data_IF_921025936854
#
_entry.id   IF_921025936854
#
_cell.length_a   1.000
_cell.length_b   1.000
_cell.length_c   1.000
_cell.angle_alpha   90.00
_cell.angle_beta   90.00
_cell.angle_gamma   90.00
#
_symmetry.space_group_name_H-M   'P 1'
#
loop_
_entity.id
_entity.type
_entity.pdbx_description
1 polymer ?
#
# COMPACT_ATOMS: atom_id res chain seq x y z
N UNK A 1 4.41 30.76 -28.85
CA UNK A 1 4.89 31.31 -27.80
C UNK A 1 6.27 30.69 -27.92
N UNK A 2 7.50 31.43 -28.36
CA UNK A 2 8.89 30.77 -28.39
C UNK A 2 9.72 30.90 -27.84
N UNK A 3 9.19 31.55 -26.05
CA UNK A 3 9.69 30.92 -24.59
C UNK A 3 9.02 30.09 -24.17
N UNK A 4 8.32 29.26 -24.48
CA UNK A 4 7.92 28.31 -23.42
C UNK A 4 8.30 26.74 -24.18
N UNK A 5 8.75 26.36 -23.20
CA UNK A 5 9.21 24.95 -22.94
C UNK A 5 8.14 24.18 -23.33
N UNK A 6 7.81 23.21 -23.95
CA UNK A 6 7.25 21.92 -24.76
C UNK A 6 7.49 20.65 -24.27
N UNK A 7 7.02 20.32 -22.49
CA UNK A 7 7.34 18.73 -22.48
C UNK A 7 6.25 17.59 -22.44
N UNK A 8 6.99 16.55 -23.39
CA UNK A 8 5.93 15.43 -23.30
C UNK A 8 6.12 14.64 -22.49
N UNK A 9 4.80 13.61 -21.88
CA UNK A 9 4.92 12.94 -21.13
C UNK A 9 4.46 11.58 -21.32
N UNK A 10 4.81 10.50 -21.34
CA UNK A 10 4.74 9.10 -21.82
C UNK A 10 4.61 8.92 -20.56
N UNK A 11 3.91 7.20 -20.33
CA UNK A 11 3.61 6.10 -19.18
C UNK A 11 5.11 5.27 -19.60
N UNK A 12 6.08 4.95 -18.31
CA UNK A 12 7.07 4.72 -18.59
C UNK A 12 6.71 2.89 -19.49
N UNK A 13 5.97 2.06 -18.93
CA UNK A 13 5.28 0.94 -19.70
C UNK A 13 5.09 1.56 -21.41
N UNK A 14 4.73 2.14 -21.93
CA UNK A 14 3.86 2.43 -23.06
C UNK A 14 4.74 3.85 -23.81
N UNK A 15 6.40 3.69 -23.27
CA UNK A 15 6.72 5.03 -24.26
C UNK A 15 7.65 5.01 -25.39
N UNK A 16 7.02 4.96 -26.41
CA UNK A 16 7.11 4.85 -27.64
C UNK A 16 7.72 6.14 -28.71
N UNK A 17 7.24 7.29 -27.87
CA UNK A 17 7.55 8.61 -28.35
C UNK A 17 8.93 8.83 -28.15
N UNK A 18 9.48 8.63 -26.58
CA UNK A 18 10.83 8.41 -25.97
C UNK A 18 12.12 8.03 -27.28
N UNK A 19 11.51 5.96 -27.17
CA UNK A 19 12.08 5.46 -27.71
C UNK A 19 12.27 5.85 -28.99
N UNK A 20 11.34 6.42 -29.91
CA UNK A 20 11.49 6.94 -31.77
C UNK A 20 12.52 8.31 -31.39
N UNK A 21 12.18 9.11 -30.31
CA UNK A 21 13.12 10.00 -30.43
C UNK A 21 14.60 9.74 -29.87
N UNK A 22 15.16 8.73 -29.19
CA UNK A 22 16.56 8.29 -28.91
C UNK A 22 16.98 7.42 -29.89
N UNK A 23 15.90 6.97 -31.20
CA UNK A 23 16.49 5.96 -32.18
C UNK A 23 16.64 7.17 -33.42
N UNK A 24 16.16 8.25 -33.18
CA UNK A 24 16.09 9.22 -34.33
C UNK A 24 14.78 8.78 -35.53
N UNK A 25 14.46 7.34 -35.17
CA UNK A 25 13.17 7.20 -36.17
C UNK A 25 12.16 6.28 -35.57
N UNK A 26 10.74 6.40 -36.06
CA UNK A 26 9.71 5.16 -35.21
C UNK A 26 10.16 3.80 -34.94
N UNK A 27 9.84 3.60 -33.49
CA UNK A 27 10.11 2.23 -33.05
C UNK A 27 8.44 1.40 -32.46
N UNK A 28 8.19 0.33 -32.91
CA UNK A 28 7.70 -0.47 -32.09
C UNK A 28 7.94 -1.01 -30.59
N UNK A 29 7.25 -0.75 -30.17
CA UNK A 29 7.33 -1.25 -28.95
C UNK A 29 7.08 -3.32 -28.85
N UNK A 30 7.46 -3.85 -28.00
CA UNK A 30 7.34 -5.02 -28.11
C UNK A 30 5.86 -5.13 -27.35
N UNK A 31 5.96 -4.67 -26.09
CA UNK A 31 4.49 -4.64 -24.98
C UNK A 31 4.04 -2.89 -24.88
N UNK A 32 3.32 -3.11 -24.51
CA UNK A 32 2.50 -1.96 -23.80
C UNK A 32 1.95 -1.91 -22.71
N UNK A 33 1.73 -1.34 -21.67
CA UNK A 33 1.15 -1.00 -20.58
C UNK A 33 -0.55 -0.69 -20.82
N UNK A 34 -1.13 -1.20 -19.87
CA UNK A 34 -2.77 -0.44 -20.61
C UNK A 34 -3.19 0.03 -18.99
N UNK A 35 -2.24 0.52 -18.59
CA UNK A 35 -3.21 1.35 -17.19
C UNK A 35 -3.57 2.44 -17.51
N UNK A 36 -2.83 3.51 -18.94
CA UNK A 36 -2.85 4.77 -19.09
C UNK A 36 -3.57 4.19 -20.24
N UNK A 37 -4.71 3.68 -20.83
CA UNK A 37 -4.98 3.14 -22.21
C UNK A 37 -5.53 4.03 -23.05
N UNK A 38 -5.90 4.97 -22.84
CA UNK A 38 -5.87 6.41 -23.78
C UNK A 38 -5.19 6.99 -24.55
N UNK A 39 -3.40 6.19 -24.19
CA UNK A 39 -2.09 6.84 -24.90
C UNK A 39 -1.50 5.86 -24.53
N UNK A 40 -2.11 4.36 -24.58
CA UNK A 40 -1.09 3.32 -24.88
C UNK A 40 -0.95 2.62 -26.12
N UNK A 41 0.15 3.35 -26.93
CA UNK A 41 0.23 3.10 -28.42
C UNK A 41 1.61 2.04 -28.38
N UNK A 42 1.58 1.28 -29.66
CA UNK A 42 2.82 0.31 -29.62
C UNK A 42 3.78 1.59 -30.47
N UNK A 43 3.28 2.24 -31.32
CA UNK A 43 4.26 3.44 -32.31
C UNK A 43 3.81 4.13 -32.54
N UNK A 44 4.43 5.30 -32.85
CA UNK A 44 4.35 6.85 -32.35
C UNK A 44 3.78 7.18 -34.14
N UNK A 45 2.80 7.79 -33.99
CA UNK A 45 1.99 8.03 -35.65
C UNK A 45 3.40 8.56 -36.42
N UNK A 46 3.20 8.77 -37.61
CA UNK A 46 4.15 9.12 -38.54
C UNK A 46 4.05 10.85 -38.64
N UNK A 47 2.96 11.41 -39.16
CA UNK A 47 3.15 12.90 -38.96
C UNK A 47 3.16 13.63 -37.50
N UNK A 48 2.93 12.89 -36.52
CA UNK A 48 2.73 12.91 -34.70
C UNK A 48 4.26 13.28 -34.42
N UNK A 49 5.07 12.29 -34.98
CA UNK A 49 6.55 11.76 -34.91
C UNK A 49 7.32 13.39 -35.57
N UNK A 50 6.64 13.21 -36.70
CA UNK A 50 7.50 14.93 -37.25
C UNK A 50 7.13 16.05 -36.55
N UNK A 51 5.85 16.36 -36.04
CA UNK A 51 5.88 17.14 -35.72
C UNK A 51 6.29 17.57 -34.42
N UNK A 52 6.39 16.36 -33.16
CA UNK A 52 7.05 16.14 -31.75
C UNK A 52 8.45 16.36 -32.20
N UNK A 53 9.20 15.49 -33.11
CA UNK A 53 10.92 16.30 -33.69
C UNK A 53 11.59 17.86 -33.54
N UNK A 54 10.21 18.26 -33.96
CA UNK A 54 10.77 19.85 -34.88
C UNK A 54 9.82 20.98 -33.35
N UNK A 55 9.01 20.59 -32.51
CA UNK A 55 7.82 21.08 -31.56
C UNK A 55 8.11 21.00 -30.06
N UNK A 56 8.94 20.00 -29.72
CA UNK A 56 8.75 19.44 -28.30
C UNK A 56 9.90 18.93 -28.30
N UNK A 57 10.40 20.06 -26.49
CA UNK A 57 11.85 19.92 -26.52
C UNK A 57 12.46 18.94 -25.71
N UNK A 58 11.12 18.02 -24.56
CA UNK A 58 11.77 16.78 -24.30
C UNK A 58 10.82 16.03 -24.38
N UNK A 59 10.55 14.85 -23.59
CA UNK A 59 9.78 13.49 -23.71
C UNK A 59 10.35 12.78 -22.41
N UNK A 60 9.46 12.94 -21.05
CA UNK A 60 10.07 12.20 -20.26
C UNK A 60 9.13 11.30 -19.39
N UNK A 61 8.94 9.96 -19.07
CA UNK A 61 7.96 8.95 -18.85
C UNK A 61 7.88 9.13 -17.12
N UNK A 62 6.92 8.74 -16.71
CA UNK A 62 6.02 8.66 -15.44
C UNK A 62 5.30 7.13 -15.20
N UNK A 63 5.37 7.01 -13.93
CA UNK A 63 5.35 5.41 -13.65
C UNK A 63 4.15 5.61 -13.25
N UNK A 64 3.46 4.07 -13.03
CA UNK A 64 2.12 3.98 -12.60
C UNK A 64 1.78 4.65 -11.61
N UNK A 65 2.32 4.68 -10.29
CA UNK A 65 1.89 5.18 -8.58
C UNK A 65 1.96 6.75 -8.79
N UNK A 66 2.57 7.28 -9.87
CA UNK A 66 2.62 8.81 -10.34
C UNK A 66 1.96 9.34 -10.73
N UNK A 67 1.43 8.69 -11.71
CA UNK A 67 -0.19 8.63 -12.54
C UNK A 67 -1.75 8.85 -11.50
N UNK A 68 -1.33 6.88 -10.60
CA UNK A 68 -2.41 7.67 -9.50
C UNK A 68 -2.34 8.72 -8.65
N UNK A 69 -0.90 9.42 -7.88
CA UNK A 69 -1.26 10.08 -7.22
C UNK A 69 -1.83 11.38 -7.92
N UNK A 70 -1.45 11.40 -9.67
CA UNK A 70 -2.14 12.50 -10.12
C UNK A 70 -3.37 12.78 -10.39
N UNK A 71 -4.45 11.67 -10.43
CA UNK A 71 -5.11 11.30 -10.17
C UNK A 71 -6.35 11.55 -9.08
N UNK A 72 -5.62 11.74 -7.61
CA UNK A 72 -5.66 11.78 -6.64
C UNK A 72 -5.92 13.52 -6.25
N UNK A 73 -4.46 13.93 -6.76
CA UNK A 73 -4.58 15.37 -6.67
C UNK A 73 -5.92 16.31 -7.23
N UNK A 74 -5.96 15.79 -8.95
CA UNK A 74 -7.15 16.01 -9.52
C UNK A 74 -8.05 16.82 -9.09
N UNK A 75 -8.82 15.10 -8.41
CA UNK A 75 -9.79 15.09 -7.12
C UNK A 75 -10.17 16.09 -6.14
N UNK A 76 -8.76 15.83 -5.67
CA UNK A 76 -9.03 17.05 -4.44
C UNK A 76 -8.96 18.10 -4.64
N UNK A 77 -8.25 18.64 -5.68
CA UNK A 77 -8.55 19.82 -6.11
C UNK A 77 -9.99 20.72 -6.88
N UNK A 78 -10.31 19.43 -7.86
CA UNK A 78 -11.36 19.77 -8.53
C UNK A 78 -12.38 19.31 -8.30
N UNK A 79 -12.53 18.17 -7.40
CA UNK A 79 -13.81 16.97 -7.25
C UNK A 79 -14.47 16.26 -8.57
N UNK A 80 -13.21 16.53 -9.81
CA UNK A 80 -13.68 15.97 -11.36
C UNK A 80 -12.37 14.35 -10.82
N UNK A 81 -13.21 13.45 -11.53
CA UNK A 81 -12.21 12.12 -11.51
C UNK A 81 -11.52 12.02 -12.80
N UNK A 82 -10.43 12.14 -13.30
CA UNK A 82 -9.78 11.81 -14.14
C UNK A 82 -9.22 10.82 -14.56
N UNK A 83 -9.44 9.99 -16.28
CA UNK A 83 -8.60 8.79 -16.10
C UNK A 83 -7.55 9.28 -16.08
N UNK A 84 -6.22 7.50 -16.07
CA UNK A 84 -5.02 7.66 -16.19
C UNK A 84 -4.52 8.36 -17.43
N UNK A 85 -5.11 8.17 -18.28
CA UNK A 85 -4.62 8.68 -19.55
C UNK A 85 -4.43 10.78 -19.65
N UNK A 86 -5.52 11.13 -18.84
CA UNK A 86 -6.18 12.28 -18.80
C UNK A 86 -5.12 13.02 -17.71
N UNK A 87 -4.38 12.24 -16.58
CA UNK A 87 -4.08 12.61 -15.90
C UNK A 87 -2.54 12.76 -15.69
N UNK A 88 -1.60 11.94 -16.90
CA UNK A 88 -0.69 12.05 -17.31
C UNK A 88 0.18 13.16 -17.21
N UNK A 89 -0.21 14.05 -17.23
CA UNK A 89 0.55 15.31 -17.72
C UNK A 89 1.30 15.70 -16.79
N UNK A 90 -0.61 15.65 -15.63
CA UNK A 90 -0.27 16.39 -14.56
C UNK A 90 0.71 15.61 -13.60
N UNK A 91 1.44 14.14 -13.59
CA UNK A 91 2.02 13.41 -13.50
C UNK A 91 3.16 13.96 -13.77
N UNK A 92 3.55 14.83 -14.92
CA UNK A 92 4.84 14.78 -15.73
C UNK A 92 5.02 16.44 -15.21
N UNK A 93 3.91 16.90 -14.85
CA UNK A 93 4.28 18.52 -14.44
C UNK A 93 5.47 18.16 -12.72
N UNK A 94 4.30 17.46 -11.63
CA UNK A 94 4.74 17.28 -10.69
C UNK A 94 6.31 17.04 -10.73
N UNK A 95 6.24 15.65 -11.33
CA UNK A 95 7.77 15.20 -11.66
C UNK A 95 9.15 16.12 -12.00
N UNK A 96 8.48 16.48 -13.14
CA UNK A 96 9.62 17.87 -13.83
C UNK A 96 9.79 18.86 -12.86
N UNK A 97 8.76 19.57 -11.63
CA UNK A 97 9.16 20.64 -10.83
C UNK A 97 10.06 19.98 -10.04
N UNK A 98 9.59 18.69 -9.69
CA UNK A 98 10.25 17.89 -8.42
C UNK A 98 12.09 18.19 -8.75
N UNK A 99 12.14 16.92 -9.53
CA UNK A 99 13.57 17.19 -10.48
C UNK A 99 13.96 18.09 -10.49
N UNK A 100 13.65 19.50 -11.03
CA UNK A 100 13.87 20.66 -11.42
C UNK A 100 14.46 21.59 -10.38
N UNK A 101 13.78 21.40 -9.35
CA UNK A 101 13.79 22.39 -8.30
C UNK A 101 12.77 23.84 -8.80
N UNK A 102 12.10 23.43 -9.33
CA UNK A 102 11.23 24.77 -10.19
C UNK A 102 10.03 25.23 -9.40
N UNK A 103 10.40 26.72 -8.84
CA UNK A 103 9.92 27.38 -8.15
C UNK A 103 9.47 28.56 -8.34
N UNK A 104 8.17 29.21 -8.33
CA UNK A 104 8.22 30.39 -9.12
C UNK A 104 7.95 30.59 -9.97
N UNK A 105 7.77 29.94 -10.74
CA UNK A 105 7.41 29.42 -12.56
C UNK A 105 6.07 29.21 -13.18
N UNK A 106 6.00 29.49 -14.10
CA UNK A 106 3.94 29.37 -14.36
C UNK A 106 4.37 27.42 -15.61
N UNK A 107 3.37 26.78 -14.85
CA UNK A 107 3.35 25.68 -15.77
C UNK A 107 1.69 25.10 -16.05
N UNK A 108 1.70 24.67 -17.11
CA UNK A 108 0.35 23.90 -17.31
C UNK A 108 -0.05 22.86 -18.20
N UNK A 109 -0.40 22.17 -17.72
CA UNK A 109 -0.76 20.94 -18.07
C UNK A 109 -2.26 20.52 -18.29
N UNK A 110 -2.43 19.37 -19.31
CA UNK A 110 -4.02 19.37 -20.08
C UNK A 110 -4.73 17.92 -19.11
N UNK A 111 -5.43 17.74 -18.55
CA UNK A 111 -6.45 16.90 -18.28
C UNK A 111 -6.94 16.94 -19.38
N UNK A 112 -7.17 15.63 -20.16
CA UNK A 112 -7.63 15.51 -20.94
C UNK A 112 -8.70 14.61 -21.21
N UNK A 113 -9.09 13.79 -20.49
CA UNK A 113 -10.34 12.70 -19.77
C UNK A 113 -10.25 12.56 -19.04
N UNK A 114 -11.74 11.59 -18.40
CA UNK A 114 -11.95 10.94 -17.44
C UNK A 114 -13.17 9.73 -18.16
N UNK A 115 -12.80 9.40 -18.55
CA UNK A 115 -13.53 7.52 -19.32
C UNK A 115 -12.99 6.94 -18.23
N UNK A 116 -13.07 6.45 -16.79
CA UNK A 116 -12.42 5.57 -16.30
C UNK A 116 -13.69 4.84 -15.84
N UNK A 117 -13.58 3.27 -15.07
CA UNK A 117 -14.19 2.86 -14.59
C UNK A 117 -14.47 2.47 -13.53
N UNK A 118 -15.36 2.57 -12.71
CA UNK A 118 -15.02 2.53 -11.02
C UNK A 118 -14.36 1.56 -10.24
N UNK A 119 -14.60 0.31 -11.13
CA UNK A 119 -13.07 -1.02 -10.46
C UNK A 119 -12.17 0.05 -10.53
N UNK A 120 -11.61 0.61 -11.36
CA UNK A 120 -10.50 1.11 -11.78
C UNK A 120 -9.96 2.09 -10.22
N UNK A 121 -10.78 2.63 -9.86
CA UNK A 121 -10.57 3.91 -8.35
C UNK A 121 -10.31 3.08 -7.21
N UNK A 122 -10.28 1.96 -7.03
CA UNK A 122 -9.86 0.97 -5.81
C UNK A 122 -8.49 0.86 -6.13
N UNK A 123 -7.88 0.63 -7.13
CA UNK A 123 -6.58 0.26 -7.68
C UNK A 123 -5.56 1.32 -7.79
N UNK A 124 -6.58 2.68 -8.12
CA UNK A 124 -5.74 3.99 -7.92
C UNK A 124 -5.56 4.51 -6.62
N UNK A 125 -6.88 4.35 -6.10
CA UNK A 125 -6.82 4.73 -4.42
C UNK A 125 -5.39 3.45 -3.42
N UNK A 126 -5.01 2.47 -3.91
CA UNK A 126 -4.47 1.66 -2.91
C UNK A 126 -2.70 1.93 -3.78
N UNK A 127 -2.63 3.02 -4.59
CA UNK A 127 -1.36 3.27 -5.73
C UNK A 127 -0.97 4.33 -4.77
N UNK A 128 -1.97 5.26 -4.91
CA UNK A 128 -1.70 6.57 -4.50
C UNK A 128 -0.95 7.03 -3.57
N UNK A 129 -1.30 6.36 -2.45
CA UNK A 129 -0.16 6.53 -1.03
C UNK A 129 1.31 6.17 -1.35
N UNK A 130 1.22 5.06 -1.97
CA UNK A 130 2.58 4.91 -2.31
C UNK A 130 3.16 5.60 -3.54
N UNK A 131 2.74 6.27 -4.65
CA UNK A 131 3.13 7.07 -5.40
C UNK A 131 3.32 8.42 -5.02
N UNK A 132 2.71 8.95 -3.82
CA UNK A 132 2.92 10.32 -3.11
C UNK A 132 4.14 10.02 -2.29
N UNK A 133 4.82 8.81 -1.73
CA UNK A 133 5.94 8.24 -0.59
C UNK A 133 5.09 8.16 0.92
N UNK A 134 3.91 8.45 0.97
CA UNK A 134 3.06 8.59 2.09
C UNK A 134 2.65 7.20 2.70
N UNK A 135 3.24 6.11 2.33
CA UNK A 135 3.28 4.76 2.58
C UNK A 135 3.99 4.11 2.89
N UNK A 136 4.85 3.75 3.74
CA UNK A 136 6.26 2.68 4.03
C UNK A 136 5.24 1.16 4.16
N UNK A 137 5.66 0.26 3.25
CA UNK A 137 5.54 -1.11 3.12
C UNK A 137 6.75 -1.55 3.82
N UNK A 138 6.69 -2.54 5.06
CA UNK A 138 8.05 -2.87 5.81
C UNK A 138 7.90 -4.48 6.01
N UNK A 139 8.64 -5.61 5.23
CA UNK A 139 8.79 -6.92 6.55
C UNK A 139 9.55 -6.80 7.73
N UNK A 140 9.07 -6.75 9.28
CA UNK A 140 10.03 -6.63 9.98
C UNK A 140 9.72 -8.11 11.05
N UNK A 141 11.09 -8.68 11.17
CA UNK A 141 11.25 -9.69 12.24
C UNK A 141 10.90 -9.27 13.79
N UNK A 142 10.16 -10.22 14.06
CA UNK A 142 9.75 -10.14 15.65
C UNK A 142 9.85 -11.55 15.97
N UNK A 143 10.80 -11.46 17.57
CA UNK A 143 10.42 -12.51 18.01
C UNK A 143 9.11 -13.36 18.60
N UNK A 144 8.94 -14.59 18.89
CA UNK A 144 7.88 -15.18 18.76
C UNK A 144 7.75 -15.69 20.14
N UNK A 145 7.31 -14.56 21.08
CA UNK A 145 7.09 -14.71 22.20
C UNK A 145 5.80 -13.37 22.81
N UNK A 146 4.99 -14.16 23.64
CA UNK A 146 3.87 -12.99 24.39
C UNK A 146 4.24 -12.34 24.45
N UNK A 147 3.77 -10.92 24.14
CA UNK A 147 3.82 -9.60 24.41
C UNK A 147 5.22 -8.98 23.13
N UNK A 148 5.46 -10.10 22.16
CA UNK A 148 6.32 -9.42 21.19
C UNK A 148 5.47 -8.64 20.29
N UNK A 149 4.50 -8.83 19.96
CA UNK A 149 3.38 -8.27 18.92
C UNK A 149 3.08 -6.23 19.94
N UNK A 150 2.61 -6.21 20.54
CA UNK A 150 2.72 -5.32 21.45
C UNK A 150 3.48 -4.29 20.95
N UNK A 151 4.99 -4.99 21.78
CA UNK A 151 6.25 -4.54 22.07
C UNK A 151 6.68 -3.92 20.68
N UNK A 152 6.27 -4.30 19.66
CA UNK A 152 7.04 -3.72 18.25
C UNK A 152 5.34 -2.84 17.96
N UNK A 153 4.19 -2.81 17.90
CA UNK A 153 3.48 -1.50 18.34
C UNK A 153 3.80 -0.70 18.83
N UNK A 154 4.33 -0.83 20.30
CA UNK A 154 4.71 0.06 20.78
C UNK A 154 5.77 0.94 19.85
N UNK A 155 7.00 0.30 19.22
CA UNK A 155 8.39 0.98 18.82
C UNK A 155 7.96 1.50 17.55
N UNK A 156 6.52 1.14 16.96
CA UNK A 156 6.05 2.46 15.31
C UNK A 156 6.00 3.19 15.99
N UNK A 157 4.99 3.45 17.74
CA UNK A 157 4.21 4.34 17.56
C UNK A 157 2.76 4.57 16.97
N UNK A 158 2.47 6.10 17.45
CA UNK A 158 0.91 6.53 16.81
C UNK A 158 1.10 6.54 15.54
N UNK A 159 1.09 6.24 14.72
CA UNK A 159 1.44 6.13 13.31
C UNK A 159 -0.14 5.14 12.82
N UNK A 160 -0.39 6.05 11.60
CA UNK A 160 -1.56 5.59 10.95
C UNK A 160 -0.88 3.58 10.62
N UNK A 161 -1.68 2.77 10.14
CA UNK A 161 -1.08 1.19 9.99
C UNK A 161 -2.25 1.39 8.44
N UNK A 162 -1.88 1.65 8.02
CA UNK A 162 -2.82 0.84 6.86
C UNK A 162 -2.79 -0.80 6.33
N UNK A 163 -2.07 -1.33 6.58
CA UNK A 163 -1.71 -3.19 6.80
C UNK A 163 -1.33 -3.50 7.88
N UNK A 164 -1.38 -4.71 8.04
CA UNK A 164 -0.45 -5.55 9.10
C UNK A 164 -1.22 -6.87 8.73
N UNK A 165 -0.20 -7.77 8.32
CA UNK A 165 -0.41 -9.08 8.36
C UNK A 165 1.18 -9.72 9.14
N UNK A 166 0.08 -10.50 10.36
CA UNK A 166 1.22 -11.72 11.05
C UNK A 166 0.75 -13.38 11.03
N UNK A 167 1.31 -13.88 10.87
CA UNK A 167 1.19 -15.28 11.00
C UNK A 167 2.08 -16.01 12.04
N UNK A 168 2.13 -16.84 13.34
CA UNK A 168 2.86 -17.21 14.33
C UNK A 168 3.13 -18.90 13.15
N UNK A 169 4.44 -19.12 13.08
CA UNK A 169 5.25 -19.88 12.09
C UNK A 169 6.21 -20.94 13.17
N UNK A 170 5.93 -20.40 14.60
CA UNK A 170 7.26 -21.66 15.33
C UNK A 170 8.50 -21.94 15.20
N UNK A 171 9.06 -20.92 14.48
CA UNK A 171 10.62 -20.72 14.48
C UNK A 171 11.42 -20.09 14.88
N UNK A 172 10.60 -19.77 16.60
CA UNK A 172 11.32 -18.47 17.13
C UNK A 172 11.50 -16.91 16.84
N UNK A 173 11.32 -16.61 15.51
CA UNK A 173 10.92 -15.78 14.85
C UNK A 173 9.71 -15.50 14.05
N UNK A 174 9.32 -14.39 13.84
CA UNK A 174 8.10 -14.52 13.21
C UNK A 174 8.58 -12.65 11.87
N UNK A 175 8.09 -13.12 10.89
CA UNK A 175 7.53 -11.91 9.73
C UNK A 175 6.35 -11.06 10.37
N UNK A 176 6.40 -10.08 10.55
CA UNK A 176 5.47 -8.94 10.31
C UNK A 176 5.08 -8.20 8.92
N UNK A 177 4.01 -8.23 7.99
CA UNK A 177 3.94 -7.28 7.24
C UNK A 177 3.55 -6.31 7.33
N UNK A 178 3.73 -5.01 7.16
CA UNK A 178 2.97 -3.98 8.02
C UNK A 178 2.92 -2.70 6.93
N UNK A 179 2.10 -1.93 6.32
CA UNK A 179 1.93 -0.98 5.77
C UNK A 179 1.78 0.39 6.74
N UNK A 180 2.40 1.24 6.77
CA UNK A 180 2.62 2.27 7.84
C UNK A 180 2.06 3.81 6.88
N UNK A 181 1.58 4.68 7.39
CA UNK A 181 1.58 5.93 6.84
C UNK A 181 3.16 6.85 7.51
N UNK A 182 3.67 7.14 6.48
CA UNK A 182 4.72 8.18 6.53
C UNK A 182 4.28 9.49 6.54
N UNK A 183 4.69 10.65 7.03
CA UNK A 183 5.16 12.64 6.15
C UNK A 183 6.11 12.51 5.91
N UNK A 184 5.89 13.57 4.82
CA UNK A 184 7.50 14.09 4.69
C UNK A 184 8.33 14.29 5.38
N UNK A 185 7.87 15.09 6.20
CA UNK A 185 8.19 15.90 7.87
C UNK A 185 9.23 14.60 8.91
N UNK A 186 8.76 13.23 8.46
CA UNK A 186 9.65 12.34 9.43
C UNK A 186 10.45 11.71 8.45
N UNK A 187 11.14 12.42 7.26
CA UNK A 187 12.70 11.93 6.97
C UNK A 187 12.11 10.20 6.21
N UNK A 188 10.86 10.69 5.94
CA UNK A 188 10.10 9.10 4.96
C UNK A 188 10.67 7.95 5.98
N UNK A 189 10.13 6.51 4.83
CA UNK A 189 10.75 5.29 5.03
C UNK A 189 12.01 5.37 6.01
N UNK A 190 13.12 5.62 5.53
CA UNK A 190 14.61 5.48 6.10
C UNK A 190 14.60 6.15 7.46
N UNK A 191 13.74 6.98 7.60
CA UNK A 191 13.77 7.10 9.14
C UNK A 191 13.07 6.37 9.85
N UNK A 192 12.19 5.87 9.40
CA UNK A 192 11.20 4.46 10.29
C UNK A 192 12.28 3.65 10.28
N UNK A 193 12.48 2.98 9.31
CA UNK A 193 13.55 1.57 9.45
C UNK A 193 14.82 2.01 10.43
N UNK A 194 15.23 2.91 10.22
CA UNK A 194 16.02 3.66 11.32
C UNK A 194 15.99 2.65 12.33
N UNK A 195 14.62 4.10 13.06
CA UNK A 195 14.27 3.57 14.60
C UNK A 195 14.02 2.47 14.83
N UNK A 196 13.26 2.00 14.08
CA UNK A 196 13.45 -0.02 14.44
C UNK A 196 14.19 -0.54 14.60
N UNK A 197 15.51 -0.29 12.92
CA UNK A 197 16.76 -1.00 13.46
C UNK A 197 17.41 -0.68 14.73
N UNK A 198 17.96 0.56 15.44
CA UNK A 198 18.36 0.88 16.11
C UNK A 198 17.16 0.25 17.71
N UNK A 199 16.20 -0.26 17.40
CA UNK A 199 15.53 -1.19 18.38
C UNK A 199 15.75 -2.33 18.58
N UNK A 200 16.22 -2.97 17.31
CA UNK A 200 17.17 -4.39 17.39
C UNK A 200 16.27 -5.22 16.58
N UNK A 201 15.20 -4.77 15.68
CA UNK A 201 14.28 -5.26 14.91
C UNK A 201 15.24 -5.56 13.33
N UNK A 202 14.93 -6.41 12.54
CA UNK A 202 15.52 -6.50 11.31
C UNK A 202 14.32 -6.24 10.16
N UNK A 203 14.63 -5.16 9.45
CA UNK A 203 13.28 -4.61 9.00
C UNK A 203 13.81 -4.74 7.38
N UNK A 204 13.04 -5.56 6.60
CA UNK A 204 13.41 -4.88 4.90
C UNK A 204 12.04 -3.86 4.45
N UNK A 205 12.99 -2.97 3.82
CA UNK A 205 11.46 -2.19 2.96
C UNK A 205 11.32 -2.58 1.73
N UNK A 206 10.07 -2.81 1.43
CA UNK A 206 9.14 -3.13 0.13
C UNK A 206 8.56 -2.80 -0.25
N UNK A 207 8.61 -0.98 0.29
CA UNK A 207 8.07 0.20 -0.32
C UNK A 207 7.56 0.25 -2.20
N UNK A 208 9.22 -0.49 -3.00
CA UNK A 208 9.15 0.04 -4.15
C UNK A 208 9.09 -1.83 -4.72
N UNK A 209 8.72 -2.56 -3.88
CA UNK A 209 8.47 -3.72 -4.70
C UNK A 209 7.39 -4.50 -5.00
N UNK A 210 7.29 -4.70 -6.62
CA UNK A 210 5.92 -5.03 -7.02
C UNK A 210 5.03 -6.03 -6.66
N UNK A 211 5.83 -6.78 -6.36
CA UNK A 211 5.34 -8.52 -5.49
C UNK A 211 4.51 -7.85 -4.15
N UNK A 212 5.20 -7.09 -3.58
CA UNK A 212 4.43 -6.64 -2.02
C UNK A 212 3.08 -6.12 -2.35
N UNK A 213 3.26 -4.98 -3.22
CA UNK A 213 2.17 -4.00 -3.66
C UNK A 213 1.09 -4.71 -3.90
N UNK A 214 1.17 -5.88 -5.05
CA UNK A 214 0.13 -6.57 -5.98
C UNK A 214 -0.78 -7.68 -5.30
N UNK A 215 0.53 -8.62 -4.66
CA UNK A 215 0.39 -9.85 -3.96
C UNK A 215 0.42 -9.91 -2.39
N UNK A 216 1.45 -9.77 -2.04
CA UNK A 216 1.54 -9.98 -0.15
C UNK A 216 0.32 -9.58 0.54
N UNK A 217 0.42 -8.01 -0.19
CA UNK A 217 -0.91 -7.19 0.80
C UNK A 217 -2.02 -7.73 1.22
N UNK A 218 -2.53 -8.76 -0.08
CA UNK A 218 -3.89 -9.14 0.08
C UNK A 218 -3.70 -10.35 0.84
N UNK A 219 -2.54 -11.01 1.38
CA UNK A 219 -2.81 -12.95 1.56
C UNK A 219 -2.58 -12.63 3.35
N UNK A 220 -3.75 -12.86 4.14
CA UNK A 220 -3.74 -13.57 5.08
C UNK A 220 -2.66 -14.57 5.36
N UNK A 221 -1.85 -14.24 6.26
CA UNK A 221 -0.79 -15.48 6.65
C UNK A 221 -1.27 -16.38 6.88
N UNK A 222 -0.69 -17.63 6.26
CA UNK A 222 -1.22 -18.83 5.95
C UNK A 222 -2.13 -20.36 7.09
N UNK A 223 -1.49 -21.09 6.67
CA UNK A 223 -2.47 -22.05 7.65
C UNK A 223 -2.05 -22.47 9.31
N UNK A 224 -2.80 -22.14 10.12
CA UNK A 224 -2.05 -22.55 11.29
C UNK A 224 -1.47 -23.90 11.82
N UNK A 225 0.25 -23.85 12.13
CA UNK A 225 0.70 -24.73 12.69
C UNK A 225 -0.28 -25.85 13.17
N UNK A 226 0.02 -27.38 12.94
CA UNK A 226 -0.61 -28.03 13.85
C UNK A 226 -0.06 -28.46 15.43
N UNK A 227 0.63 -27.60 15.81
CA UNK A 227 1.47 -27.66 16.90
C UNK A 227 0.72 -26.50 18.20
N UNK A 228 0.06 -25.50 17.24
CA UNK A 228 -0.36 -24.68 17.58
C UNK A 228 -2.14 -25.22 18.27
N UNK A 229 -2.26 -25.59 19.56
CA UNK A 229 -3.49 -26.17 20.58
C UNK A 229 -4.38 -24.95 20.84
N UNK A 230 -5.75 -25.11 20.91
CA UNK A 230 -6.31 -23.85 21.64
C UNK A 230 -6.17 -22.04 20.90
N UNK A 231 -6.33 -22.37 19.55
CA UNK A 231 -6.41 -21.27 18.90
C UNK A 231 -8.03 -20.99 18.90
N UNK A 232 -7.79 -19.35 19.01
CA UNK A 232 -9.39 -18.65 19.47
C UNK A 232 -9.17 -17.86 18.12
N UNK A 233 -10.52 -17.57 17.24
CA UNK A 233 -10.53 -16.88 16.36
C UNK A 233 -11.56 -15.31 16.86
N UNK A 234 -10.86 -14.35 16.48
CA UNK A 234 -12.32 -12.89 16.44
C UNK A 234 -12.37 -12.09 15.39
N UNK A 235 -13.00 -11.96 15.04
CA UNK A 235 -12.98 -10.59 13.91
C UNK A 235 -13.72 -9.47 15.10
N UNK A 236 -13.25 -8.13 15.09
CA UNK A 236 -13.05 -7.02 16.25
C UNK A 236 -13.20 -6.02 15.11
N UNK A 237 -13.88 -5.24 15.65
CA UNK A 237 -14.11 -3.55 14.74
C UNK A 237 -13.83 -2.39 16.05
N UNK A 238 -13.38 -1.92 15.30
CA UNK A 238 -12.33 -0.45 16.50
C UNK A 238 -12.84 0.92 15.36
N UNK A 239 -13.22 2.15 16.22
CA UNK A 239 -12.80 3.30 15.46
C UNK A 239 -11.20 3.32 14.85
N UNK A 240 -11.56 3.53 13.82
CA UNK A 240 -10.64 4.14 12.30
C UNK A 240 -9.93 5.54 13.22
N UNK A 241 -8.61 5.21 14.15
CA UNK A 241 -7.98 6.42 14.74
C UNK A 241 -6.32 6.26 15.15
N UNK A 242 -5.74 6.80 14.95
CA UNK A 242 -4.34 6.44 15.61
C UNK A 242 -4.07 6.19 17.27
N UNK A 243 -3.44 4.73 17.15
CA UNK A 243 -3.49 4.50 18.61
C UNK A 243 -4.18 3.43 18.99
N UNK A 244 -5.71 3.03 18.30
CA UNK A 244 -6.66 2.23 18.74
C UNK A 244 -6.14 0.62 18.40
N UNK A 245 -5.05 0.06 17.60
CA UNK A 245 -4.51 -0.90 17.67
C UNK A 245 -3.91 -1.11 18.84
N UNK A 246 -3.16 0.05 19.47
CA UNK A 246 -2.46 -0.26 20.52
C UNK A 246 -3.70 -0.34 21.71
N UNK A 247 -4.28 0.50 22.03
CA UNK A 247 -5.42 0.33 22.88
C UNK A 247 -5.60 -1.13 22.78
N UNK A 248 -6.37 -2.02 21.98
CA UNK A 248 -6.62 -3.02 21.86
C UNK A 248 -5.49 -4.17 22.27
N UNK A 249 -4.63 -4.11 21.78
CA UNK A 249 -3.58 -4.77 22.56
C UNK A 249 -3.01 -4.55 23.76
N UNK A 250 -3.54 -3.01 24.39
CA UNK A 250 -2.86 -3.39 26.15
C UNK A 250 -4.22 -3.29 26.96
N UNK A 251 -5.45 -3.46 26.12
CA UNK A 251 -6.31 -4.03 27.37
C UNK A 251 -6.50 -6.10 27.24
N UNK A 252 -5.38 -6.29 26.37
CA UNK A 252 -5.34 -8.24 25.87
C UNK A 252 -4.30 -8.44 26.69
N UNK A 253 -3.12 -7.69 27.16
CA UNK A 253 -2.05 -7.13 28.34
C UNK A 253 -1.22 -8.81 27.37
N UNK A 254 -0.52 -8.99 27.84
CA UNK A 254 0.55 -9.81 27.93
C UNK A 254 0.06 -11.28 28.28
N UNK A 255 -0.99 -11.94 28.22
CA UNK A 255 -1.45 -12.93 29.18
C UNK A 255 -1.98 -13.94 27.52
N UNK A 256 -2.05 -13.56 26.69
CA UNK A 256 -2.16 -14.14 24.79
C UNK A 256 -1.12 -13.94 23.87
N UNK A 257 -0.82 -15.35 23.56
CA UNK A 257 -0.01 -14.84 22.84
C UNK A 257 -0.87 -14.87 21.03
N UNK A 258 -0.54 -13.82 20.81
CA UNK A 258 -1.60 -13.96 19.16
C UNK A 258 -0.77 -14.57 18.02
N UNK A 259 -1.35 -15.68 17.48
CA UNK A 259 -0.97 -16.77 16.45
C UNK A 259 -1.67 -15.82 15.15
N UNK A 260 -2.72 -15.31 14.99
CA UNK A 260 -2.78 -14.59 13.56
C UNK A 260 -3.27 -13.31 13.69
N UNK A 261 -2.84 -12.28 13.14
CA UNK A 261 -3.32 -11.13 13.21
C UNK A 261 -3.60 -10.49 11.63
N UNK A 262 -4.37 -10.04 11.25
CA UNK A 262 -5.24 -9.36 9.94
C UNK A 262 -6.05 -7.91 10.12
N UNK A 263 -4.53 -7.08 9.30
CA UNK A 263 -6.07 -5.88 9.55
C UNK A 263 -5.52 -4.87 8.31
N UNK A 264 -6.40 -4.49 7.63
CA UNK A 264 -6.41 -3.39 6.60
C UNK A 264 -7.38 -2.15 6.74
N UNK A 265 -6.56 -0.99 6.83
CA UNK A 265 -7.54 0.44 6.56
C UNK A 265 -8.12 0.27 5.01
N UNK A 266 -9.43 0.03 4.94
CA UNK A 266 -10.71 0.31 3.90
C UNK A 266 -11.20 1.31 3.18
N UNK A 267 -10.19 2.65 4.24
CA UNK A 267 -11.04 3.72 4.14
C UNK A 267 -12.53 3.76 4.88
N UNK A 268 -12.96 3.25 5.83
CA UNK A 268 -13.67 2.92 6.37
C UNK A 268 -14.37 3.71 7.95
N UNK A 269 -14.53 4.41 9.08
CA UNK A 269 -15.03 4.97 9.60
C UNK A 269 -14.43 3.87 11.33
N UNK A 270 -14.71 2.50 10.80
CA UNK A 270 -14.25 1.65 11.80
C UNK A 270 -13.12 0.80 10.92
N UNK A 271 -12.01 0.29 11.58
CA UNK A 271 -11.00 -0.92 11.17
C UNK A 271 -11.44 -2.39 11.74
N UNK A 272 -11.57 -2.87 10.21
CA UNK A 272 -11.59 -4.19 10.95
C UNK A 272 -10.40 -5.30 11.23
N UNK A 273 -10.21 -6.23 12.36
CA UNK A 273 -9.08 -7.08 12.44
C UNK A 273 -9.70 -8.75 12.46
N UNK A 274 -8.98 -9.10 12.25
CA UNK A 274 -9.12 -10.61 12.43
C UNK A 274 -7.88 -11.04 13.31
N UNK A 275 -8.04 -11.45 14.20
CA UNK A 275 -7.19 -12.03 15.45
C UNK A 275 -7.62 -13.33 15.98
N UNK A 276 -5.94 -14.13 15.76
CA UNK A 276 -6.34 -15.20 16.44
C UNK A 276 -5.31 -15.66 17.41
N UNK A 277 -5.57 -15.73 18.45
CA UNK A 277 -4.72 -15.90 20.17
C UNK A 277 -5.13 -17.53 20.67
N UNK A 278 -3.61 -17.89 21.10
CA UNK A 278 -3.74 -18.90 21.80
C UNK A 278 -4.57 -19.07 23.10
N UNK A 279 -5.46 -19.76 23.53
CA UNK A 279 -6.27 -19.07 24.68
C UNK A 279 -6.59 -20.72 25.29
N UNK A 280 -5.76 -21.43 26.38
CA UNK A 280 -6.02 -22.61 27.38
C UNK A 280 -7.35 -22.49 27.54
N UNK A 281 -8.66 -23.60 28.42
CA UNK A 281 -9.47 -23.74 27.93
C UNK A 281 -10.07 -22.53 29.16
N UNK A 282 -9.43 -22.80 30.20
CA UNK A 282 -9.76 -22.09 31.70
C UNK A 282 -9.39 -20.93 31.34
N UNK A 283 -8.93 -20.34 30.61
CA UNK A 283 -8.58 -18.74 30.48
C UNK A 283 -9.72 -18.00 29.03
N UNK A 284 -10.56 -18.92 28.47
CA UNK A 284 -11.45 -18.65 27.24
C UNK A 284 -12.63 -17.68 28.24
N UNK A 285 -12.74 -17.69 29.65
CA UNK A 285 -14.01 -16.56 30.28
C UNK A 285 -13.38 -15.21 29.91
N UNK A 286 -11.78 -15.82 31.08
CA UNK A 286 -10.88 -14.08 31.08
C UNK A 286 -10.75 -13.14 30.14
N UNK A 287 -10.38 -14.55 28.79
CA UNK A 287 -10.60 -13.31 27.27
C UNK A 287 -11.60 -12.57 26.73
N UNK A 288 -12.76 -13.41 27.00
CA UNK A 288 -13.99 -12.63 26.86
C UNK A 288 -14.36 -11.67 27.26
N UNK A 289 -14.11 -11.51 28.88
CA UNK A 289 -14.35 -10.37 29.39
C UNK A 289 -13.53 -9.67 29.10
N UNK A 290 -12.04 -9.93 28.86
CA UNK A 290 -11.23 -8.47 28.30
C UNK A 290 -11.85 -7.71 27.09
N UNK A 291 -12.49 -8.43 26.12
CA UNK A 291 -13.04 -8.37 24.87
C UNK A 291 -13.87 -7.12 25.27
N UNK A 292 -14.97 -7.53 26.23
CA UNK A 292 -16.01 -6.79 26.88
C UNK A 292 -15.91 -5.43 27.24
N UNK A 293 -14.67 -5.83 28.31
CA UNK A 293 -13.91 -4.50 28.53
C UNK A 293 -13.86 -3.33 27.67
N UNK A 294 -13.19 -3.88 26.31
CA UNK A 294 -12.98 -2.72 25.54
C UNK A 294 -14.10 -1.87 25.18
N UNK A 295 -15.30 -2.58 25.05
CA UNK A 295 -16.11 -1.50 24.58
C UNK A 295 -16.10 -1.93 22.90
N UNK A 296 -15.26 -2.39 22.22
CA UNK A 296 -15.31 -3.05 20.75
C UNK A 296 -16.39 -3.62 20.51
N UNK A 297 -16.92 -3.77 18.97
CA UNK A 297 -17.30 -4.98 18.70
C UNK A 297 -16.75 -6.31 18.27
N UNK A 298 -17.33 -7.35 18.63
CA UNK A 298 -16.18 -8.64 18.37
C UNK A 298 -17.38 -9.66 18.36
N UNK A 299 -17.04 -10.89 17.44
CA UNK A 299 -17.51 -11.83 16.83
C UNK A 299 -16.32 -13.44 16.86
N UNK A 300 -16.78 -14.21 17.38
CA UNK A 300 -15.80 -15.65 17.37
C UNK A 300 -16.18 -16.19 16.12
N UNK A 301 -15.14 -16.20 15.41
CA UNK A 301 -15.00 -16.78 13.90
C UNK A 301 -13.94 -17.92 14.12
N UNK A 302 -13.79 -18.86 15.55
CA UNK A 302 -12.68 -20.05 15.62
C UNK A 302 -13.97 -21.16 14.75
N UNK A 303 -15.29 -20.98 14.75
CA UNK A 303 -16.12 -22.18 13.99
C UNK A 303 -16.59 -21.46 12.64
N UNK A 304 -15.91 -20.52 12.60
CA UNK A 304 -16.23 -20.11 11.10
C UNK A 304 -15.89 -21.10 10.23
N UNK A 305 -16.53 -21.45 8.91
CA UNK A 305 -16.09 -22.59 7.77
C UNK A 305 -15.14 -21.76 7.01
N UNK A 306 -14.95 -20.09 6.65
CA UNK A 306 -13.30 -19.51 5.63
C UNK A 306 -12.71 -19.94 7.13
N UNK A 307 -12.63 -19.40 7.77
CA UNK A 307 -11.16 -19.68 8.95
C UNK A 307 -10.78 -21.28 8.80
N UNK A 308 -11.81 -22.04 8.99
CA UNK A 308 -11.38 -23.89 9.02
C UNK A 308 -11.12 -24.25 7.49
N UNK A 309 -11.27 -23.70 6.61
CA UNK A 309 -11.03 -24.29 5.49
C UNK A 309 -9.25 -23.72 4.71
N UNK A 310 -9.70 -22.74 5.13
CA UNK A 310 -8.13 -21.31 4.56
C UNK A 310 -7.13 -21.12 5.91
N UNK A 311 -7.43 -21.33 6.95
CA UNK A 311 -6.49 -20.27 7.82
C UNK A 311 -6.70 -21.93 8.94
N UNK A 312 -7.48 -22.21 9.80
CA UNK A 312 -7.61 -23.72 10.28
C UNK A 312 -6.32 -24.51 10.49
N UNK A 313 -6.38 -25.46 11.38
CA UNK A 313 -5.76 -26.51 11.38
C UNK A 313 -6.11 -27.52 9.81
N UNK A 314 -5.23 -27.94 9.38
CA UNK A 314 -5.88 -29.05 8.59
C UNK A 314 -6.47 -30.28 9.39
N UNK A 315 -7.80 -30.18 8.99
CA UNK A 315 -8.93 -31.42 9.27
C UNK A 315 -8.24 -32.82 9.27
N UNK A 316 -7.58 -33.38 10.21
CA UNK A 316 -7.60 -34.90 10.04
C UNK A 316 -8.85 -35.88 10.02
N UNK A 317 -8.98 -36.01 8.74
CA UNK A 317 -10.17 -36.75 7.96
C UNK A 317 -9.80 -38.44 8.18
#
# INVERSE_FOLDING_TARGET
WPNTRIIGVEPEDAACTQAALNKGRRVTLREVGLFADGCAVAQVGKETFRVIRECVDEVMTVSTDEICAAVKDIFEDTRAIAEPAGALAVAGMKKFAEDHAITGQMMAATVSGANTNFDRLRYISERTEIGERREAILSVTIPERAGAFRTFCSAIGKRNITEFNYRYEMSGEARVFVGLTVTPDDEGVFALQSVLERKGYRVLDMTDNETAKLHLRHMIGGRVSPEIADEMVFRVEFPERPGSLLQFLDALGNEFSISLFHYRNHGSAFGRILVGMQVPTSKRPALKKALSRLGYRFWEETDNPAYREYLGSPTTG
#
